data_IF_087289375818
#
_entry.id   IF_087289375818
#
_cell.length_a   1.000
_cell.length_b   1.000
_cell.length_c   1.000
_cell.angle_alpha   90.00
_cell.angle_beta   90.00
_cell.angle_gamma   90.00
#
_symmetry.space_group_name_H-M   'P 1'
#
loop_
_entity.id
_entity.type
_entity.pdbx_description
1 polymer ?
#
# COMPACT_ATOMS: atom_id res chain seq x y z
N UNK A 1 3.58 26.46 5.88
CA UNK A 1 3.15 25.20 6.11
C UNK A 1 2.83 24.83 4.75
N UNK A 2 3.76 23.72 4.87
CA UNK A 2 3.41 22.67 3.22
C UNK A 2 2.26 21.96 3.05
N UNK A 3 1.21 21.50 2.43
CA UNK A 3 0.32 20.70 2.54
C UNK A 3 0.58 19.04 2.50
N UNK A 4 -0.38 18.83 2.93
CA UNK A 4 0.15 17.36 3.17
C UNK A 4 -0.98 16.73 1.81
N UNK A 5 -0.13 15.82 0.99
CA UNK A 5 -0.28 15.31 -0.01
C UNK A 5 -0.69 13.53 0.36
N UNK A 6 -1.66 13.12 0.41
CA UNK A 6 -1.78 11.28 0.32
C UNK A 6 -1.90 10.66 -0.80
N UNK A 7 -1.44 9.93 -0.49
CA UNK A 7 -1.04 8.75 -2.11
C UNK A 7 -1.68 7.53 -1.73
N UNK A 8 -3.18 7.06 -2.49
CA UNK A 8 -3.47 6.37 -2.33
C UNK A 8 -2.89 4.78 -3.04
N UNK A 9 -2.70 3.61 -2.58
CA UNK A 9 -1.85 3.12 -3.95
C UNK A 9 -2.76 1.54 -3.91
N UNK A 10 -3.23 1.23 -4.78
CA UNK A 10 -4.18 -0.17 -4.90
C UNK A 10 -3.21 -0.95 -5.01
N UNK A 11 -3.34 -2.64 -4.64
CA UNK A 11 -2.59 -3.43 -4.67
C UNK A 11 -3.55 -4.69 -4.73
N UNK A 12 -3.15 -5.09 -5.86
CA UNK A 12 -3.69 -6.99 -6.64
C UNK A 12 -2.77 -7.63 -7.16
N UNK A 13 -1.89 -8.43 -6.35
CA UNK A 13 -0.51 -9.03 -7.01
C UNK A 13 -0.06 -8.75 -8.16
N UNK A 14 0.50 -7.32 -7.45
CA UNK A 14 1.84 -6.63 -8.14
C UNK A 14 2.65 -6.62 -7.92
N UNK A 15 3.17 -7.64 -6.87
CA UNK A 15 4.19 -7.54 -5.99
C UNK A 15 5.80 -7.21 -6.97
N UNK A 16 5.73 -7.75 -8.23
CA UNK A 16 7.02 -7.02 -8.81
C UNK A 16 7.36 -5.62 -9.29
N UNK A 17 6.29 -5.18 -8.95
CA UNK A 17 6.34 -3.22 -9.56
C UNK A 17 6.18 -2.76 -8.42
N UNK A 18 5.49 -3.22 -6.99
CA UNK A 18 5.32 -2.28 -5.80
C UNK A 18 6.53 -2.06 -5.25
N UNK A 19 7.47 -2.42 -5.03
CA UNK A 19 8.79 -2.50 -4.13
C UNK A 19 9.23 -1.37 -5.15
N UNK A 20 9.18 -0.98 -6.41
CA UNK A 20 9.92 0.12 -7.22
C UNK A 20 9.19 1.55 -6.91
N UNK A 21 7.45 1.17 -7.32
CA UNK A 21 6.96 2.20 -7.29
C UNK A 21 7.05 3.07 -6.00
N UNK A 22 6.49 2.15 -4.88
CA UNK A 22 6.45 2.44 -3.19
C UNK A 22 8.29 3.69 -3.00
N UNK A 23 9.09 2.89 -3.35
CA UNK A 23 10.77 3.74 -3.03
C UNK A 23 10.44 4.98 -4.10
N UNK A 24 9.73 4.82 -5.47
CA UNK A 24 10.15 6.42 -6.22
C UNK A 24 9.08 7.09 -5.38
N UNK A 25 7.99 6.78 -4.60
CA UNK A 25 7.01 7.78 -4.20
C UNK A 25 8.06 8.74 -2.75
N UNK A 26 8.45 7.71 -2.36
CA UNK A 26 9.30 8.18 -0.75
C UNK A 26 10.57 8.89 -1.11
N UNK A 27 10.97 8.89 -2.29
CA UNK A 27 12.20 9.28 -2.86
C UNK A 27 12.44 10.57 -3.29
N UNK A 28 10.79 11.15 -3.76
CA UNK A 28 10.58 12.26 -4.57
C UNK A 28 10.78 13.23 -3.88
N UNK A 29 10.72 14.22 -4.73
CA UNK A 29 11.27 15.98 -4.06
C UNK A 29 10.42 16.61 -2.84
N UNK A 30 8.96 16.18 -2.90
CA UNK A 30 8.38 16.32 -1.79
C UNK A 30 7.65 15.55 -1.12
N UNK A 31 8.07 15.74 0.46
CA UNK A 31 8.35 14.80 1.48
C UNK A 31 7.38 15.03 2.33
N UNK A 32 6.22 15.87 2.38
CA UNK A 32 5.26 16.18 3.34
C UNK A 32 3.90 14.75 2.53
N UNK A 33 3.95 13.87 2.53
CA UNK A 33 3.28 12.75 2.06
C UNK A 33 2.70 11.94 3.29
N UNK A 34 1.43 11.62 2.63
CA UNK A 34 1.40 9.96 3.41
C UNK A 34 1.08 8.75 2.77
N UNK A 35 1.42 7.95 2.35
CA UNK A 35 0.93 6.70 1.82
C UNK A 35 0.34 6.03 2.30
N UNK A 36 -0.93 5.41 1.59
CA UNK A 36 -1.42 4.36 1.75
C UNK A 36 -2.22 3.60 1.25
N UNK A 37 -1.55 1.88 1.66
CA UNK A 37 -1.23 1.05 0.65
C UNK A 37 -2.57 0.05 0.77
N UNK A 38 -3.31 -0.46 -0.29
CA UNK A 38 -4.44 -0.59 -0.33
C UNK A 38 -4.47 -2.24 -0.83
N UNK A 39 -4.01 -3.02 -0.32
CA UNK A 39 -3.86 -5.12 -0.65
C UNK A 39 -5.51 -5.46 -0.55
N UNK A 40 -5.51 -5.76 -1.96
CA UNK A 40 -7.61 -5.93 -2.01
C UNK A 40 -7.02 -7.70 -2.19
N UNK A 41 -6.97 -8.28 -1.15
CA UNK A 41 -6.53 -9.64 -1.17
C UNK A 41 -5.42 -10.51 -2.15
N UNK A 42 -4.97 -9.87 -1.92
CA UNK A 42 -3.01 -10.32 -3.02
C UNK A 42 -2.65 -11.76 -2.44
N UNK A 43 -2.79 -12.94 -3.76
CA UNK A 43 -2.50 -13.85 -3.17
C UNK A 43 -0.91 -14.06 -3.73
N UNK A 44 -0.23 -13.13 -4.39
CA UNK A 44 1.54 -13.00 -4.36
C UNK A 44 1.72 -12.32 -3.05
N UNK A 45 3.07 -12.61 -2.99
CA UNK A 45 3.86 -11.59 -1.76
C UNK A 45 3.67 -9.87 -2.35
N UNK A 46 2.89 -9.43 -2.31
CA UNK A 46 2.48 -7.95 -2.34
C UNK A 46 2.09 -7.50 -1.07
N UNK A 47 0.94 -8.57 0.05
CA UNK A 47 0.60 -8.08 1.38
C UNK A 47 2.50 -8.32 2.05
N UNK A 48 3.24 -8.98 1.90
CA UNK A 48 4.20 -9.24 2.63
C UNK A 48 4.90 -7.83 2.40
N UNK A 49 5.18 -7.57 1.31
CA UNK A 49 5.71 -6.14 0.79
C UNK A 49 5.35 -5.12 1.07
N UNK A 50 3.65 -5.03 1.36
CA UNK A 50 3.22 -3.90 2.00
C UNK A 50 3.36 -3.73 3.39
N UNK A 51 3.59 -4.82 4.43
CA UNK A 51 3.91 -4.76 6.02
C UNK A 51 5.47 -3.89 6.19
N UNK A 52 6.54 -4.54 5.22
CA UNK A 52 7.62 -4.32 5.20
C UNK A 52 8.05 -2.65 5.15
N UNK A 53 7.34 -2.09 3.94
CA UNK A 53 7.04 -0.77 3.50
C UNK A 53 6.74 -0.17 5.17
N UNK A 54 5.45 -0.50 5.63
CA UNK A 54 5.24 -0.03 6.90
C UNK A 54 5.78 0.10 8.32
N UNK A 55 6.50 -1.11 8.14
CA UNK A 55 7.71 -1.12 9.02
C UNK A 55 8.84 -0.55 9.22
N UNK A 56 9.12 0.01 8.02
CA UNK A 56 10.39 0.60 7.43
C UNK A 56 10.36 2.09 7.56
N UNK A 57 8.88 3.24 7.42
CA UNK A 57 8.79 4.07 6.86
C UNK A 57 7.09 4.79 7.44
N UNK A 58 7.29 5.51 8.33
CA UNK A 58 5.78 6.02 9.35
C UNK A 58 5.02 6.89 8.75
N UNK A 59 5.41 7.03 7.16
CA UNK A 59 4.69 7.82 6.13
C UNK A 59 3.50 6.77 5.81
N UNK A 60 4.24 5.19 6.18
CA UNK A 60 3.24 4.21 5.09
C UNK A 60 2.30 3.73 6.45
N UNK A 61 1.05 3.22 5.31
CA UNK A 61 0.42 2.45 6.18
C UNK A 61 -0.72 1.66 5.24
N UNK A 62 -1.26 0.79 5.65
CA UNK A 62 -1.78 -0.42 5.03
C UNK A 62 -3.01 -0.50 5.52
N UNK A 63 -3.57 -0.89 4.13
CA UNK A 63 -5.17 -1.37 4.52
C UNK A 63 -5.40 -2.76 3.80
N UNK A 64 -5.20 -4.22 4.29
CA UNK A 64 -5.65 -5.67 3.47
C UNK A 64 -7.16 -5.69 3.71
N UNK A 65 -7.80 -5.46 2.45
CA UNK A 65 -8.76 -6.22 2.73
C UNK A 65 -9.27 -7.53 1.92
N UNK A 66 -9.77 -8.23 3.36
CA UNK A 66 -10.32 -9.87 3.62
C UNK A 66 -10.94 -10.05 2.35
N UNK A 67 -10.97 -11.38 1.79
CA UNK A 67 -11.53 -12.01 0.42
C UNK A 67 -13.07 -11.72 1.66
N UNK A 68 -14.29 -10.73 1.32
CA UNK A 68 -15.29 -11.11 1.42
C UNK A 68 -15.74 -12.50 0.99
N UNK A 69 -15.66 -13.34 1.18
CA UNK A 69 -15.92 -14.99 0.93
C UNK A 69 -17.59 -14.83 0.67
N UNK A 70 -17.59 -15.45 -0.44
CA UNK A 70 -18.82 -15.06 -1.69
C UNK A 70 -19.92 -15.33 -0.55
N UNK A 71 -21.26 -14.04 -1.52
CA UNK A 71 -22.33 -14.37 -0.86
C UNK A 71 -22.88 -15.52 0.11
N UNK A 72 -22.94 -15.63 1.65
CA UNK A 72 -23.99 -16.62 2.40
C UNK A 72 -24.89 -15.77 2.23
N UNK A 73 -25.98 -16.44 1.21
CA UNK A 73 -27.13 -16.87 1.11
C UNK A 73 -27.68 -17.46 2.46
N UNK A 74 -28.57 -16.55 3.39
CA UNK A 74 -29.22 -17.21 4.27
C UNK A 74 -30.54 -17.02 3.90
#
# INVERSE_FOLDING_TARGET
>A
MSELISIVVPIYNTGKYLVECVEHILKQTYQNIEIILVDDSSTDNSGEICDAFMMQDNRVRVLHHKIRGGGSTS
#
